data_IF_461496679990
#
_entry.id   IF_461496679990
#
_cell.length_a   1.000
_cell.length_b   1.000
_cell.length_c   1.000
_cell.angle_alpha   90.00
_cell.angle_beta   90.00
_cell.angle_gamma   90.00
#
_symmetry.space_group_name_H-M   'P 1'
#
loop_
_entity.id
_entity.type
_entity.pdbx_description
1 polymer ?
#
# COMPACT_ATOMS: atom_id res chain seq x y z
N UNK A 1 -5.10 1.53 28.73
CA UNK A 1 -4.50 2.39 27.94
C UNK A 1 -5.65 3.00 27.22
N UNK A 2 -6.59 4.23 27.56
CA UNK A 2 -7.63 4.64 26.68
C UNK A 2 -7.40 5.08 25.56
N UNK A 3 -8.00 4.63 24.30
CA UNK A 3 -8.15 4.86 22.93
C UNK A 3 -8.53 5.80 22.57
N UNK A 4 -9.05 6.71 23.45
CA UNK A 4 -10.29 8.31 23.48
C UNK A 4 -9.20 9.59 22.59
N UNK A 5 -7.96 9.18 22.85
CA UNK A 5 -6.43 10.49 22.46
C UNK A 5 -6.87 10.68 21.08
N UNK A 6 -7.28 9.94 19.73
CA UNK A 6 -7.34 10.11 18.11
C UNK A 6 -8.68 10.60 17.40
N UNK A 7 -9.18 11.06 17.91
CA UNK A 7 -10.11 12.23 17.77
C UNK A 7 -10.21 13.36 18.04
N UNK A 8 -9.32 13.40 19.10
CA UNK A 8 -8.66 14.77 19.47
C UNK A 8 -7.49 15.74 18.77
N UNK A 9 -6.65 14.51 17.87
CA UNK A 9 -5.17 14.89 17.57
C UNK A 9 -5.42 16.23 16.68
N UNK A 10 -5.98 15.44 15.93
CA UNK A 10 -6.73 15.93 14.48
C UNK A 10 -7.45 17.66 14.59
N UNK A 11 -8.71 17.90 15.55
CA UNK A 11 -8.76 19.56 16.16
C UNK A 11 -7.84 20.23 16.91
N UNK A 12 -6.61 19.50 17.14
CA UNK A 12 -5.34 20.36 17.49
C UNK A 12 -3.92 20.66 16.50
N UNK A 13 -4.59 20.54 15.49
CA UNK A 13 -3.66 20.66 13.97
C UNK A 13 -1.96 19.38 14.73
N UNK A 14 -2.13 18.83 15.09
CA UNK A 14 -1.38 17.60 15.44
C UNK A 14 -1.40 16.14 14.51
N UNK A 15 -0.26 16.28 13.66
CA UNK A 15 -0.25 14.38 12.71
C UNK A 15 0.64 13.51 13.40
N UNK A 16 0.45 12.59 13.07
CA UNK A 16 1.49 11.39 13.76
C UNK A 16 1.29 9.97 12.81
N UNK A 17 2.40 9.78 12.65
CA UNK A 17 2.95 8.94 11.41
C UNK A 17 3.52 7.48 12.42
N UNK A 18 2.67 6.26 11.61
CA UNK A 18 2.65 4.96 12.43
C UNK A 18 3.64 4.39 11.33
N UNK A 19 4.79 3.96 11.58
CA UNK A 19 5.78 2.70 11.00
C UNK A 19 5.68 1.68 11.35
N UNK A 20 5.15 0.43 10.33
CA UNK A 20 4.72 -1.02 11.04
C UNK A 20 5.89 -1.72 9.93
N UNK A 21 5.82 -3.13 10.34
CA UNK A 21 6.48 -4.04 9.53
C UNK A 21 5.02 -4.83 9.01
N UNK A 22 4.14 -5.04 9.45
CA UNK A 22 3.00 -5.59 9.50
C UNK A 22 1.66 -5.00 10.31
N UNK A 23 0.58 -5.02 9.99
CA UNK A 23 -0.80 -4.55 10.12
C UNK A 23 -1.19 -5.46 11.42
N UNK A 24 -0.62 -7.22 11.42
CA UNK A 24 -0.59 -8.11 12.86
C UNK A 24 0.36 -7.14 13.54
N UNK A 25 0.98 -6.58 13.74
CA UNK A 25 1.69 -5.94 14.84
C UNK A 25 0.68 -5.50 15.78
N UNK A 26 -0.18 -4.27 15.18
CA UNK A 26 -1.30 -3.29 16.16
C UNK A 26 -2.17 -4.53 16.56
N UNK A 27 -2.49 -5.52 15.50
CA UNK A 27 -3.87 -6.64 16.31
C UNK A 27 -2.98 -7.35 17.17
N UNK A 28 -1.79 -7.71 17.51
CA UNK A 28 -0.59 -8.26 18.67
C UNK A 28 -0.97 -7.26 19.97
N UNK A 29 -0.42 -6.25 19.62
CA UNK A 29 -0.90 -5.08 20.82
C UNK A 29 -1.93 -4.83 21.40
N UNK A 30 -2.58 -4.33 20.17
CA UNK A 30 -4.10 -3.55 20.50
C UNK A 30 -5.60 -4.07 19.84
N UNK A 31 -5.09 -5.79 19.79
CA UNK A 31 -6.25 -6.40 19.48
C UNK A 31 -7.40 -5.52 18.78
N UNK A 32 -8.65 -5.83 18.66
CA UNK A 32 -9.94 -5.27 18.04
C UNK A 32 -9.83 -3.39 18.07
N UNK A 33 -8.94 -3.49 18.84
CA UNK A 33 -8.39 -1.58 18.57
C UNK A 33 -7.39 -1.77 17.07
N UNK A 34 -6.81 -2.01 17.24
CA UNK A 34 -5.42 -2.01 15.93
C UNK A 34 -6.38 -1.74 14.78
N UNK A 35 -7.66 -1.94 14.34
CA UNK A 35 -8.13 -1.64 13.17
C UNK A 35 -8.54 -0.05 13.57
N UNK A 36 -9.16 0.08 14.71
CA UNK A 36 -9.62 1.70 14.31
C UNK A 36 -8.52 2.65 14.44
N UNK A 37 -7.33 1.98 14.25
CA UNK A 37 -6.07 2.67 14.46
C UNK A 37 -5.43 2.68 12.78
N UNK A 38 -5.45 1.75 11.57
CA UNK A 38 -5.10 2.22 10.74
C UNK A 38 -6.54 2.55 9.96
N UNK A 39 -8.07 2.52 10.53
CA UNK A 39 -8.81 3.09 9.46
C UNK A 39 -9.18 4.54 9.87
N UNK A 40 -8.52 5.23 11.07
CA UNK A 40 -8.27 7.11 10.86
C UNK A 40 -6.78 7.49 10.64
N UNK A 41 -5.96 6.34 9.52
CA UNK A 41 -5.45 7.04 8.91
C UNK A 41 -5.81 7.57 7.71
N UNK A 42 -5.49 8.67 7.19
CA UNK A 42 -5.90 9.51 6.27
C UNK A 42 -4.87 8.78 4.81
N UNK A 43 -3.90 8.31 5.00
CA UNK A 43 -2.61 8.46 4.30
C UNK A 43 -2.05 6.85 4.51
N UNK A 44 -1.96 6.23 3.39
CA UNK A 44 -1.07 4.80 4.09
C UNK A 44 0.18 4.68 2.28
N UNK A 45 0.91 4.77 3.20
CA UNK A 45 2.18 4.53 2.17
C UNK A 45 3.23 2.76 2.93
N UNK A 46 2.27 1.98 1.48
CA UNK A 46 3.37 1.05 1.35
C UNK A 46 4.20 0.77 0.23
N UNK A 47 5.54 0.39 1.17
CA UNK A 47 6.80 0.00 1.00
C UNK A 47 7.50 -1.11 0.08
N UNK A 48 6.66 -1.96 0.53
CA UNK A 48 6.76 -3.63 0.17
C UNK A 48 5.99 -4.53 1.34
N UNK A 49 5.78 -6.16 0.98
CA UNK A 49 5.35 -6.85 1.43
C UNK A 49 5.19 -8.04 0.64
N UNK A 50 4.80 -9.03 1.54
CA UNK A 50 4.65 -10.26 0.71
C UNK A 50 3.64 -11.42 1.69
N UNK A 51 2.83 -11.62 0.89
CA UNK A 51 1.20 -12.58 1.67
C UNK A 51 0.56 -12.11 2.14
N UNK A 52 -0.05 -11.95 3.50
CA UNK A 52 -0.94 -11.45 4.03
C UNK A 52 -1.22 -9.95 3.63
N UNK A 53 0.44 -9.83 3.77
CA UNK A 53 -0.02 -8.00 3.68
C UNK A 53 -0.23 -7.14 1.87
N UNK A 54 0.26 -7.92 1.15
CA UNK A 54 0.28 -8.09 -0.20
C UNK A 54 -1.11 -7.89 -0.69
N UNK A 55 -2.04 -9.27 0.15
CA UNK A 55 -3.49 -9.46 -0.14
C UNK A 55 -4.00 -8.22 0.91
N UNK A 56 -4.22 -7.85 1.48
CA UNK A 56 -4.73 -6.48 2.70
C UNK A 56 -4.39 -4.98 1.40
N UNK A 57 -3.43 -5.53 1.01
CA UNK A 57 -3.35 -3.95 0.13
C UNK A 57 -4.06 -4.19 -1.56
N UNK A 58 -3.79 -5.08 -2.10
CA UNK A 58 -4.74 -5.30 -3.22
C UNK A 58 -6.07 -5.64 -3.15
N UNK A 59 -6.94 -6.07 -1.72
CA UNK A 59 -8.23 -5.90 -1.46
C UNK A 59 -8.70 -4.22 -1.26
N UNK A 60 -7.50 -3.01 -0.81
CA UNK A 60 -7.96 -2.29 -0.47
C UNK A 60 -8.42 -1.02 -2.01
N UNK A 61 -6.58 -1.42 -2.74
CA UNK A 61 -7.05 -0.84 -4.19
C UNK A 61 -7.93 -1.11 -4.96
N UNK A 62 -8.93 -2.74 -4.33
CA UNK A 62 -10.03 -2.67 -5.30
C UNK A 62 -9.59 -3.04 -6.91
N UNK A 63 -10.90 -3.20 -7.50
CA UNK A 63 -11.16 -3.45 -9.04
C UNK A 63 -11.52 -2.54 -9.97
N UNK A 64 -11.00 -2.66 -10.83
CA UNK A 64 -11.51 -1.95 -12.52
C UNK A 64 -12.20 -2.04 -13.25
N UNK A 65 -13.66 -2.40 -13.49
CA UNK A 65 -13.76 -2.50 -14.81
C UNK A 65 -13.53 -2.95 -16.45
N UNK A 66 -13.38 -4.03 -16.38
CA UNK A 66 -12.65 -4.01 -18.17
C UNK A 66 -13.49 -4.45 -18.71
N UNK A 67 -13.55 -4.37 -20.40
CA UNK A 67 -14.60 -5.14 -20.94
C UNK A 67 -13.64 -6.05 -21.59
N UNK A 68 -13.95 -7.15 -21.48
CA UNK A 68 -13.26 -8.23 -22.01
C UNK A 68 -14.03 -8.89 -23.52
N UNK A 69 -13.38 -9.03 -24.43
CA UNK A 69 -14.18 -9.43 -25.84
C UNK A 69 -13.58 -11.00 -26.10
N UNK A 70 -14.83 -12.01 -25.67
CA UNK A 70 -14.86 -13.09 -25.82
C UNK A 70 -14.96 -13.32 -27.78
N UNK A 71 -14.41 -13.58 -28.47
CA UNK A 71 -14.41 -14.23 -29.88
C UNK A 71 -14.53 -15.45 -30.29
N UNK A 72 -15.78 -15.86 -29.82
CA UNK A 72 -15.96 -17.16 -30.05
C UNK A 72 -16.14 -17.80 -31.42
N UNK A 73 -15.35 -18.52 -32.11
CA UNK A 73 -15.55 -18.88 -33.70
C UNK A 73 -16.06 -20.30 -33.90
N UNK A 74 -17.13 -20.68 -34.53
CA UNK A 74 -17.41 -21.79 -34.25
C UNK A 74 -17.69 -22.32 -35.32
N UNK A 75 -16.52 -23.55 -35.94
CA UNK A 75 -16.29 -23.98 -36.48
C UNK A 75 -17.32 -24.91 -37.15
N UNK A 76 -18.40 -25.03 -37.83
CA UNK A 76 -19.37 -26.42 -37.73
C UNK A 76 -20.24 -25.51 -39.31
N UNK A 77 -20.76 -26.80 -39.78
CA UNK A 77 -21.37 -26.57 -41.54
C UNK A 77 -22.48 -24.73 -41.12
N UNK A 78 -22.33 -24.42 -40.61
CA UNK A 78 -22.71 -22.86 -40.79
C UNK A 78 -21.80 -21.78 -39.29
N UNK A 79 -21.18 -20.98 -39.76
CA UNK A 79 -20.34 -20.08 -39.37
C UNK A 79 -20.85 -19.32 -39.10
N UNK A 80 -21.51 -18.92 -37.57
CA UNK A 80 -21.53 -18.32 -36.36
C UNK A 80 -20.70 -17.30 -35.78
N UNK A 81 -20.59 -16.06 -35.96
CA UNK A 81 -19.76 -15.36 -35.04
C UNK A 81 -20.66 -14.41 -34.17
N UNK A 82 -20.70 -14.88 -33.11
CA UNK A 82 -20.57 -14.19 -31.85
C UNK A 82 -19.63 -13.30 -31.20
N UNK A 83 -20.25 -12.01 -31.36
CA UNK A 83 -18.76 -11.20 -30.02
C UNK A 83 -20.29 -11.08 -28.99
N UNK A 84 -19.07 -11.68 -27.90
CA UNK A 84 -19.79 -11.64 -26.65
C UNK A 84 -19.34 -10.20 -25.67
N UNK A 85 -19.74 -9.30 -25.03
CA UNK A 85 -19.14 -8.75 -24.70
C UNK A 85 -19.00 -8.70 -23.08
N UNK A 86 -18.27 -8.94 -22.59
CA UNK A 86 -18.53 -9.16 -21.38
C UNK A 86 -17.92 -8.07 -19.92
N UNK A 87 -18.18 -7.39 -18.93
CA UNK A 87 -17.56 -6.79 -18.49
C UNK A 87 -17.02 -7.23 -16.95
N UNK A 88 -16.30 -7.43 -17.00
CA UNK A 88 -15.22 -8.21 -16.09
C UNK A 88 -14.17 -7.49 -14.72
N UNK A 89 -14.54 -7.49 -13.80
CA UNK A 89 -13.80 -6.93 -12.78
C UNK A 89 -12.50 -7.93 -12.11
N UNK A 90 -11.62 -6.65 -13.00
CA UNK A 90 -10.04 -7.29 -12.78
C UNK A 90 -9.46 -6.01 -11.73
N UNK A 91 -8.53 -7.04 -10.45
CA UNK A 91 -7.87 -6.43 -9.21
C UNK A 91 -7.16 -5.58 -10.67
N UNK A 92 -7.00 -4.26 -10.11
CA UNK A 92 -5.84 -2.88 -9.66
C UNK A 92 -4.39 -3.18 -9.92
N UNK A 93 -3.77 -4.40 -9.00
CA UNK A 93 -3.19 -5.03 -8.91
C UNK A 93 -3.46 -6.26 -7.87
N UNK A 94 -2.77 -7.48 -8.66
CA UNK A 94 -3.37 -9.16 -7.75
C UNK A 94 -2.47 -8.92 -6.34
N UNK A 95 -2.65 -9.62 -6.17
CA UNK A 95 -1.56 -10.28 -5.01
C UNK A 95 0.12 -10.57 -5.07
N UNK A 96 -0.30 -11.24 -6.16
CA UNK A 96 1.11 -11.81 -7.13
C UNK A 96 2.07 -10.39 -7.38
N UNK A 97 1.27 -9.62 -8.21
CA UNK A 97 1.79 -8.56 -8.57
C UNK A 97 2.70 -7.71 -7.49
N UNK A 98 1.86 -7.14 -6.44
CA UNK A 98 2.13 -6.75 -5.03
C UNK A 98 3.45 -7.34 -4.99
N UNK A 99 3.17 -8.47 -4.16
CA UNK A 99 4.24 -9.39 -3.68
C UNK A 99 5.84 -9.23 -4.65
N UNK A 100 5.35 -9.19 -5.92
CA UNK A 100 6.91 -9.44 -6.82
C UNK A 100 7.29 -7.77 -6.97
N UNK A 101 6.18 -6.44 -6.60
CA UNK A 101 6.65 -5.26 -6.84
C UNK A 101 8.27 -5.19 -6.73
N UNK A 102 8.91 -3.82 -7.67
CA UNK A 102 10.40 -3.98 -7.40
C UNK A 102 10.29 -3.05 -6.25
N UNK A 103 11.28 -3.50 -5.22
CA UNK A 103 11.97 -2.67 -4.65
C UNK A 103 12.88 -1.05 -4.20
N UNK A 104 12.12 -0.47 -5.51
CA UNK A 104 12.59 0.55 -5.47
C UNK A 104 10.97 1.30 -5.75
N UNK A 105 10.15 0.49 -5.78
CA UNK A 105 8.65 1.24 -5.97
C UNK A 105 7.83 1.22 -4.48
N UNK A 106 6.68 2.15 -4.69
CA UNK A 106 5.68 2.30 -3.55
C UNK A 106 4.25 2.34 -3.93
N UNK A 107 3.47 2.11 -3.14
CA UNK A 107 1.59 2.45 -3.56
C UNK A 107 1.68 3.33 -2.52
N UNK A 108 1.22 4.49 -2.73
CA UNK A 108 0.59 5.70 -1.90
C UNK A 108 -1.04 5.40 -1.97
N UNK A 109 -1.49 5.23 -1.01
CA UNK A 109 -3.59 5.52 -1.24
C UNK A 109 -3.66 6.91 0.15
N UNK A 110 -4.44 7.81 -0.77
CA UNK A 110 -4.61 9.00 0.43
C UNK A 110 -6.64 9.07 0.12
N UNK A 111 -7.01 8.80 1.18
CA UNK A 111 -8.51 8.91 1.61
C UNK A 111 -9.28 9.87 0.27
N UNK A 112 -9.92 9.46 -0.45
CA UNK A 112 -10.83 10.30 -1.73
C UNK A 112 -10.14 10.34 -2.54
N UNK A 113 -8.90 10.19 -3.20
CA UNK A 113 -8.44 9.95 -4.39
C UNK A 113 -7.97 8.50 -5.10
N UNK A 114 -7.68 8.29 -5.81
CA UNK A 114 -7.30 7.11 -6.23
C UNK A 114 -5.89 6.63 -5.80
N UNK A 115 -5.34 5.45 -5.90
CA UNK A 115 -4.16 5.21 -5.61
C UNK A 115 -2.90 5.38 -6.03
N UNK A 116 -1.66 5.74 -5.74
CA UNK A 116 -0.78 6.14 -7.06
C UNK A 116 0.37 5.01 -6.45
N UNK A 117 0.36 4.78 -7.68
CA UNK A 117 2.03 3.90 -7.93
C UNK A 117 3.23 4.87 -8.08
N UNK A 118 4.05 4.37 -7.19
CA UNK A 118 5.45 5.74 -7.82
C UNK A 118 6.60 5.06 -7.12
N UNK A 119 7.72 5.96 -7.65
CA UNK A 119 9.00 5.52 -7.24
C UNK A 119 9.27 6.12 -6.12
N UNK A 120 10.15 4.95 -5.08
CA UNK A 120 10.70 5.54 -4.00
C UNK A 120 11.34 6.63 -4.28
N UNK A 121 11.61 7.66 -2.86
CA UNK A 121 12.75 8.72 -3.01
C UNK A 121 14.40 8.02 -2.55
N UNK A 122 14.91 8.26 -3.64
CA UNK A 122 16.84 8.01 -2.96
C UNK A 122 16.75 9.27 -2.19
N UNK A 123 17.17 8.63 -1.31
CA UNK A 123 17.52 9.27 -0.20
C UNK A 123 19.19 9.66 -0.22
N UNK A 124 19.90 9.44 -0.94
CA UNK A 124 21.74 9.74 -1.70
C UNK A 124 21.17 11.05 -2.07
N UNK A 125 20.04 11.75 -2.85
CA UNK A 125 20.00 12.61 -3.28
C UNK A 125 19.25 14.05 -2.50
N UNK A 126 19.10 13.43 -1.07
CA UNK A 126 18.41 14.31 -0.18
C UNK A 126 19.87 15.43 0.56
N UNK A 127 19.78 16.54 0.83
CA UNK A 127 20.97 17.38 1.00
C UNK A 127 21.45 17.36 2.14
N UNK A 128 20.58 16.54 3.26
CA UNK A 128 20.99 16.07 4.63
C UNK A 128 21.77 14.91 4.53
N UNK A 129 21.56 14.11 3.17
CA UNK A 129 22.03 12.60 3.52
C UNK A 129 23.32 12.11 4.08
N UNK A 130 24.15 13.45 4.36
CA UNK A 130 25.96 13.94 4.16
C UNK A 130 26.12 13.03 6.23
N UNK A 131 24.86 13.71 6.52
CA UNK A 131 24.86 13.43 8.45
C UNK A 131 24.53 12.23 8.82
N UNK A 132 24.24 11.77 8.12
CA UNK A 132 23.48 10.03 8.19
C UNK A 132 24.74 8.78 8.39
N UNK A 133 24.38 8.63 9.18
CA UNK A 133 25.65 7.58 9.72
C UNK A 133 25.81 6.43 8.49
N UNK A 134 24.63 6.21 7.35
CA UNK A 134 25.07 5.38 6.27
C UNK A 134 26.06 6.10 5.26
N UNK A 135 26.06 7.72 5.13
CA UNK A 135 26.97 8.00 4.45
C UNK A 135 28.17 8.51 5.02
N UNK A 136 28.68 8.17 6.37
CA UNK A 136 29.71 8.71 7.14
C UNK A 136 29.55 7.89 8.62
N UNK A 137 30.50 6.93 8.90
CA UNK A 137 30.33 6.61 9.91
C UNK A 137 30.79 7.13 10.90
N UNK A 138 31.25 8.18 11.23
CA UNK A 138 31.08 9.32 12.15
C UNK A 138 30.17 10.12 12.74
N UNK A 139 28.97 9.86 12.26
CA UNK A 139 27.79 10.32 12.32
C UNK A 139 27.06 9.29 12.95
N UNK A 140 27.30 8.25 13.58
CA UNK A 140 26.83 7.09 14.06
C UNK A 140 26.31 7.72 15.99
N UNK A 141 25.48 7.86 16.05
CA UNK A 141 24.90 8.52 17.24
C UNK A 141 25.53 7.42 18.34
N UNK A 142 26.11 7.25 19.35
CA UNK A 142 26.69 6.79 20.67
C UNK A 142 25.73 6.99 21.70
N UNK A 143 24.86 5.73 21.98
CA UNK A 143 23.77 6.02 22.77
C UNK A 143 24.42 5.84 24.43
N UNK A 144 25.55 5.68 24.33
CA UNK A 144 26.24 5.22 25.72
C UNK A 144 27.00 6.37 26.16
N UNK A 145 26.86 7.36 25.14
CA UNK A 145 27.41 8.38 25.67
C UNK A 145 26.58 9.65 26.39
N UNK A 146 25.05 9.00 26.58
CA UNK A 146 24.06 9.90 27.13
C UNK A 146 23.13 9.10 27.88
#
# INVERSE_FOLDING_TARGET
>A
MRITYRHTIRSREISASIILQSQSQLKAIYRDAGEIISDNCDCTLFLSGRGKNAKEIADVLGKETIDSFNQSENRGAQTSHGLNYQKLGKELMSQDEIATMDGGKCILQVRGVRPFFSEKYDITKHPRYKYLSDADKKNTFDVDRY
#
